data_IF_060383618766
#
_entry.id   IF_060383618766
#
_cell.length_a   1.000
_cell.length_b   1.000
_cell.length_c   1.000
_cell.angle_alpha   90.00
_cell.angle_beta   90.00
_cell.angle_gamma   90.00
#
_symmetry.space_group_name_H-M   'P 1'
#
loop_
_entity.id
_entity.type
_entity.pdbx_description
1 polymer ?
#
# COMPACT_ATOMS: atom_id res chain seq x y z
N UNK A 1 -32.74 23.85 -38.12
CA UNK A 1 -32.09 23.57 -36.94
C UNK A 1 -31.50 22.21 -36.66
N UNK A 2 -30.43 21.74 -37.48
CA UNK A 2 -29.89 20.78 -37.77
C UNK A 2 -28.99 19.33 -36.70
N UNK A 3 -29.09 18.74 -36.16
CA UNK A 3 -28.39 17.84 -36.01
C UNK A 3 -26.65 18.19 -34.71
N UNK A 4 -26.74 19.03 -33.58
CA UNK A 4 -25.81 18.97 -32.71
C UNK A 4 -25.69 17.47 -31.63
N UNK A 5 -27.30 16.97 -31.86
CA UNK A 5 -27.13 15.81 -30.81
C UNK A 5 -26.19 14.27 -30.80
N UNK A 6 -25.92 13.85 -32.36
CA UNK A 6 -24.96 12.68 -31.80
C UNK A 6 -23.30 13.38 -31.54
N UNK A 7 -22.93 14.37 -31.61
CA UNK A 7 -21.82 14.74 -31.08
C UNK A 7 -21.21 14.42 -29.41
N UNK A 8 -22.15 14.64 -29.03
CA UNK A 8 -22.57 15.09 -27.17
C UNK A 8 -22.54 13.50 -26.73
N UNK A 9 -23.11 12.65 -27.13
CA UNK A 9 -22.86 10.88 -26.77
C UNK A 9 -21.93 10.40 -27.02
N UNK A 10 -20.93 10.57 -28.60
CA UNK A 10 -19.78 9.91 -28.61
C UNK A 10 -18.69 10.86 -27.39
N UNK A 11 -18.67 11.51 -26.81
CA UNK A 11 -18.09 12.17 -25.90
C UNK A 11 -18.02 12.15 -24.48
N UNK A 12 -19.09 11.23 -24.21
CA UNK A 12 -19.33 10.63 -22.88
C UNK A 12 -18.83 9.16 -22.79
N UNK A 13 -19.12 8.05 -24.23
CA UNK A 13 -18.67 7.33 -24.34
C UNK A 13 -16.70 7.14 -24.30
N UNK A 14 -16.54 8.08 -24.39
CA UNK A 14 -14.36 8.19 -24.88
C UNK A 14 -13.97 8.10 -23.73
N UNK A 15 -14.60 8.47 -22.44
CA UNK A 15 -14.05 8.65 -20.90
C UNK A 15 -14.40 7.49 -19.87
N UNK A 16 -14.04 6.20 -20.74
CA UNK A 16 -14.31 4.65 -19.76
C UNK A 16 -12.95 4.61 -19.36
N UNK A 17 -12.35 5.23 -18.33
CA UNK A 17 -10.76 4.85 -17.91
C UNK A 17 -10.39 3.80 -17.74
N UNK A 18 -9.93 2.34 -18.55
CA UNK A 18 -9.40 1.63 -18.30
C UNK A 18 -8.83 1.69 -17.07
N UNK A 19 -8.75 0.68 -15.86
CA UNK A 19 -7.85 0.03 -15.02
C UNK A 19 -7.16 -0.77 -15.57
N UNK A 20 -5.94 -0.71 -15.23
CA UNK A 20 -4.91 -1.84 -15.16
C UNK A 20 -3.92 -2.23 -14.03
N UNK A 21 -4.55 -3.31 -13.61
CA UNK A 21 -3.79 -3.87 -12.44
C UNK A 21 -2.67 -4.80 -12.59
N UNK A 22 -2.10 -4.96 -11.79
CA UNK A 22 -0.70 -5.45 -11.36
C UNK A 22 -0.83 -6.48 -10.03
N UNK A 23 -0.61 -7.19 -10.11
CA UNK A 23 -1.02 -8.50 -8.90
C UNK A 23 0.32 -9.32 -8.52
N UNK A 24 0.78 -8.99 -7.55
CA UNK A 24 2.11 -9.52 -6.82
C UNK A 24 1.88 -11.15 -6.08
N UNK A 25 2.63 -11.87 -5.72
CA UNK A 25 2.78 -12.61 -4.80
C UNK A 25 3.72 -12.87 -4.28
N UNK A 26 3.89 -12.06 -3.28
CA UNK A 26 5.19 -12.41 -1.79
C UNK A 26 5.28 -13.77 -1.82
N UNK A 27 6.18 -13.60 -1.61
CA UNK A 27 7.18 -14.54 -0.73
C UNK A 27 8.30 -14.18 -0.08
N UNK A 28 8.75 -15.79 0.65
CA UNK A 28 9.99 -15.61 1.90
C UNK A 28 10.93 -16.42 1.68
N UNK A 29 12.21 -16.34 1.57
CA UNK A 29 12.74 -17.58 1.67
C UNK A 29 13.71 -17.60 2.91
N UNK A 30 12.72 -17.14 4.49
CA UNK A 30 13.47 -17.35 5.21
C UNK A 30 12.82 -18.65 6.13
N UNK A 31 13.63 -19.57 6.71
CA UNK A 31 13.52 -21.10 7.32
C UNK A 31 12.29 -20.52 8.57
N UNK A 32 12.58 -19.82 9.32
CA UNK A 32 11.85 -19.25 10.03
C UNK A 32 10.43 -19.02 10.07
N UNK A 33 9.94 -18.42 8.78
CA UNK A 33 8.88 -17.87 8.65
C UNK A 33 7.69 -18.85 8.20
N UNK A 34 7.06 -19.62 9.15
CA UNK A 34 5.50 -20.00 8.26
C UNK A 34 4.92 -19.31 7.30
N UNK A 35 4.43 -19.89 6.32
CA UNK A 35 3.19 -19.54 5.52
C UNK A 35 1.93 -20.13 5.85
N UNK A 36 1.44 -19.53 6.74
CA UNK A 36 -0.32 -19.89 7.17
C UNK A 36 -0.92 -20.65 5.90
N UNK A 37 -1.07 -21.64 6.00
CA UNK A 37 -2.04 -22.65 4.90
C UNK A 37 -3.23 -21.99 4.84
N UNK A 38 -4.01 -22.10 3.63
CA UNK A 38 -4.85 -21.55 3.24
C UNK A 38 -5.68 -20.55 2.29
N UNK A 39 -6.39 -19.41 2.93
CA UNK A 39 -6.78 -18.38 1.87
C UNK A 39 -6.01 -16.96 2.20
N UNK A 40 -5.59 -16.58 4.02
CA UNK A 40 -5.10 -15.74 4.22
C UNK A 40 -3.68 -15.43 3.96
N UNK A 41 -2.78 -16.01 3.58
CA UNK A 41 -1.53 -16.02 3.02
C UNK A 41 -0.35 -15.32 3.68
N UNK A 42 -0.88 -15.09 4.87
CA UNK A 42 0.17 -14.86 6.61
C UNK A 42 1.76 -15.20 6.44
N UNK A 43 2.41 -14.37 6.86
CA UNK A 43 3.94 -15.06 7.17
C UNK A 43 3.81 -15.14 8.41
N UNK A 44 3.78 -15.91 9.21
CA UNK A 44 3.83 -16.11 11.06
C UNK A 44 5.46 -16.57 11.25
N UNK A 45 5.99 -15.97 12.41
CA UNK A 45 7.06 -16.10 12.98
C UNK A 45 6.95 -16.17 14.75
N UNK A 46 6.99 -17.12 15.11
CA UNK A 46 6.84 -17.34 16.69
C UNK A 46 8.23 -18.23 17.20
N UNK A 47 8.29 -17.82 18.38
CA UNK A 47 9.02 -17.82 19.19
C UNK A 47 8.58 -18.00 20.55
N UNK A 48 9.15 -18.37 21.75
CA UNK A 48 8.69 -18.46 23.07
C UNK A 48 8.09 -17.12 23.85
N UNK A 49 8.91 -15.90 23.22
CA UNK A 49 8.29 -14.32 23.84
C UNK A 49 7.30 -13.90 22.89
N UNK A 50 7.29 -13.89 21.45
CA UNK A 50 6.60 -13.54 20.82
C UNK A 50 6.14 -13.95 19.70
N UNK A 51 5.27 -13.77 18.82
CA UNK A 51 4.92 -14.09 17.42
C UNK A 51 4.19 -13.11 16.67
N UNK A 52 5.42 -12.83 15.23
CA UNK A 52 4.82 -12.05 14.26
C UNK A 52 4.04 -12.45 13.15
N UNK A 53 3.25 -11.80 13.14
CA UNK A 53 2.42 -11.57 11.70
C UNK A 53 2.18 -10.61 11.06
N UNK A 54 2.88 -11.36 9.18
CA UNK A 54 2.79 -10.35 8.45
C UNK A 54 1.89 -10.49 7.40
N UNK A 55 1.18 -9.92 6.72
CA UNK A 55 0.19 -9.83 6.09
C UNK A 55 0.31 -8.62 4.73
N UNK A 56 0.52 -8.80 3.27
CA UNK A 56 0.59 -8.20 2.29
C UNK A 56 -0.61 -8.18 1.86
N UNK A 57 -1.73 -8.80 1.95
CA UNK A 57 -3.03 -8.59 0.89
C UNK A 57 -3.59 -6.91 0.82
N UNK A 58 -3.76 -6.90 -0.67
CA UNK A 58 -4.43 -5.47 -0.79
C UNK A 58 -3.79 -4.46 -1.59
N UNK A 59 -4.35 -3.35 -1.32
CA UNK A 59 -3.54 -2.46 -2.72
C UNK A 59 -2.41 -1.89 -2.33
N UNK A 60 -1.67 -1.58 -2.84
CA UNK A 60 -0.34 -0.99 -2.68
C UNK A 60 0.74 -1.90 -2.38
N UNK A 61 0.76 -3.75 -1.59
CA UNK A 61 1.00 -4.36 -0.93
C UNK A 61 1.01 -3.51 0.57
N UNK A 62 0.07 -3.39 1.25
CA UNK A 62 0.27 -3.00 2.57
C UNK A 62 1.11 -3.76 3.74
N UNK A 63 1.93 -3.57 4.32
CA UNK A 63 2.75 -3.83 5.53
C UNK A 63 1.95 -3.93 6.83
N UNK A 64 0.77 -4.89 6.63
CA UNK A 64 -0.20 -5.40 7.66
C UNK A 64 1.27 -5.87 8.66
N UNK A 65 1.63 -5.80 10.35
CA UNK A 65 2.28 -6.62 11.22
C UNK A 65 1.01 -6.21 12.33
N UNK A 66 1.04 -7.85 12.92
CA UNK A 66 0.74 -8.06 14.07
C UNK A 66 1.56 -8.59 15.00
N UNK A 67 1.89 -8.47 16.28
CA UNK A 67 2.65 -8.48 17.33
C UNK A 67 1.86 -8.84 18.48
N UNK A 68 2.06 -10.09 18.65
CA UNK A 68 1.55 -11.18 20.06
C UNK A 68 2.86 -11.46 20.74
N UNK A 69 2.19 -10.48 22.05
CA UNK A 69 2.92 -10.97 23.13
C UNK A 69 2.71 -12.36 23.90
N UNK A 70 3.53 -13.42 23.97
CA UNK A 70 3.64 -14.38 24.86
C UNK A 70 4.17 -14.54 26.08
N UNK A 71 5.12 -13.51 26.55
CA UNK A 71 5.26 -13.27 28.01
C UNK A 71 4.15 -13.05 28.67
N UNK A 72 4.26 -12.96 30.35
CA UNK A 72 3.78 -12.40 30.76
C UNK A 72 3.97 -11.13 32.02
N UNK A 73 4.80 -10.65 30.70
CA UNK A 73 5.21 -9.55 31.61
C UNK A 73 5.20 -8.25 29.94
N UNK A 74 5.23 -7.07 29.62
CA UNK A 74 5.08 -6.32 28.82
C UNK A 74 6.43 -6.13 27.73
N UNK A 75 6.02 -5.80 26.50
CA UNK A 75 6.73 -5.72 25.51
C UNK A 75 6.78 -4.49 24.71
N UNK A 76 7.52 -3.36 24.58
CA UNK A 76 6.94 -2.53 23.13
C UNK A 76 7.79 -2.89 22.15
N UNK A 77 7.52 -2.08 20.57
CA UNK A 77 7.88 -1.98 19.73
C UNK A 77 8.63 -0.38 19.56
N UNK A 78 9.60 -0.46 19.28
CA UNK A 78 9.76 0.91 19.19
C UNK A 78 9.96 1.10 17.51
N UNK A 79 8.77 1.89 17.45
CA UNK A 79 8.88 2.29 15.58
C UNK A 79 9.47 3.01 14.75
N UNK A 80 10.09 4.06 15.92
CA UNK A 80 11.33 5.00 15.14
C UNK A 80 12.17 4.37 15.15
N UNK A 81 12.84 3.23 15.62
CA UNK A 81 13.89 2.13 15.26
C UNK A 81 13.48 1.26 14.55
N UNK A 82 12.06 1.40 14.20
CA UNK A 82 12.00 0.05 12.57
C UNK A 82 11.45 0.77 11.49
N UNK A 83 11.61 -0.20 10.16
CA UNK A 83 11.48 0.09 8.88
C UNK A 83 11.00 -0.99 7.81
N UNK A 84 10.68 -0.16 7.16
CA UNK A 84 10.33 -1.30 5.56
C UNK A 84 11.60 -0.57 4.82
N UNK A 85 12.64 -1.82 4.33
CA UNK A 85 13.49 -1.40 3.33
C UNK A 85 13.00 -2.34 2.28
N UNK A 86 13.18 -1.14 1.12
CA UNK A 86 13.02 -1.91 -0.15
C UNK A 86 13.93 -1.08 -1.19
N UNK A 87 14.26 -2.32 -1.92
CA UNK A 87 15.82 -1.92 -3.06
C UNK A 87 16.61 -1.31 -2.03
N UNK A 88 16.84 -1.43 -0.72
CA UNK A 88 18.17 -0.77 -0.31
C UNK A 88 17.92 0.76 0.24
N UNK A 89 16.69 0.58 0.20
CA UNK A 89 15.71 2.46 0.73
C UNK A 89 15.29 2.32 1.91
N UNK A 90 15.52 2.53 3.12
CA UNK A 90 15.00 2.44 4.08
C UNK A 90 14.00 3.27 3.94
N UNK A 91 12.84 3.43 4.51
CA UNK A 91 11.52 3.82 5.02
C UNK A 91 10.28 3.58 6.34
N UNK A 92 10.58 4.81 7.33
CA UNK A 92 10.69 4.45 8.60
C UNK A 92 9.01 3.70 9.11
N UNK A 93 8.54 3.36 9.86
CA UNK A 93 7.22 2.93 10.08
C UNK A 93 7.23 3.90 11.05
N UNK A 94 7.23 5.29 11.48
CA UNK A 94 7.11 5.68 12.18
C UNK A 94 6.67 6.92 11.16
N UNK A 95 5.19 6.93 11.16
CA UNK A 95 4.27 8.22 10.62
C UNK A 95 4.80 9.41 11.16
N UNK A 96 5.78 10.45 10.25
CA UNK A 96 6.18 11.55 10.96
C UNK A 96 4.85 12.57 11.21
N UNK A 97 3.61 12.41 10.03
CA UNK A 97 2.80 13.51 9.61
C UNK A 97 1.42 12.86 9.97
N UNK A 98 0.72 13.11 10.18
CA UNK A 98 -0.86 12.57 9.85
C UNK A 98 -1.10 13.88 9.02
N UNK A 99 -1.65 14.30 7.86
CA UNK A 99 -2.33 14.89 6.70
C UNK A 99 -4.17 14.34 6.74
N UNK A 100 -4.56 15.73 7.23
CA UNK A 100 -6.15 15.40 7.23
C UNK A 100 -6.72 16.29 6.02
N UNK A 101 -7.29 16.18 5.13
CA UNK A 101 -8.27 16.74 4.11
C UNK A 101 -9.63 16.49 4.44
N UNK A 102 -10.09 18.02 4.59
CA UNK A 102 -11.90 17.92 4.66
C UNK A 102 -12.06 18.97 4.19
N UNK A 103 -13.25 19.09 3.69
CA UNK A 103 -14.33 19.76 2.64
C UNK A 103 -15.78 20.19 3.77
N UNK A 104 -15.32 21.34 4.16
CA UNK A 104 -16.63 21.84 4.78
C UNK A 104 -17.79 22.55 4.08
N UNK A 105 -18.67 22.50 3.83
CA UNK A 105 -19.82 23.42 3.15
C UNK A 105 -20.75 23.93 4.01
N UNK A 106 -20.86 24.93 4.01
CA UNK A 106 -21.16 26.37 5.02
C UNK A 106 -22.42 27.20 4.00
N UNK A 107 -23.66 27.00 4.32
CA UNK A 107 -24.82 27.67 4.11
C UNK A 107 -25.04 28.57 5.01
N UNK A 108 -25.36 29.77 4.22
CA UNK A 108 -25.63 31.16 5.16
C UNK A 108 -27.05 31.99 4.62
N UNK A 109 -27.87 32.52 5.08
CA UNK A 109 -29.22 32.89 4.77
C UNK A 109 -28.84 34.71 5.81
N UNK A 110 -29.08 35.47 4.76
CA UNK A 110 -28.95 36.67 4.79
C UNK A 110 -30.73 37.77 5.47
N UNK A 111 -30.27 38.36 5.75
CA UNK A 111 -31.51 39.27 6.56
C UNK A 111 -32.49 39.78 4.93
N UNK A 112 -31.99 39.64 3.67
CA UNK A 112 -32.60 39.98 2.54
C UNK A 112 -33.64 38.56 2.06
N UNK A 113 -33.24 37.46 3.02
CA UNK A 113 -33.52 35.96 2.14
C UNK A 113 -32.44 35.23 1.40
N UNK A 114 -31.23 36.29 0.93
CA UNK A 114 -30.55 35.48 0.04
C UNK A 114 -29.63 34.73 0.61
N UNK A 115 -30.01 32.86 -0.12
CA UNK A 115 -29.08 31.87 0.23
C UNK A 115 -27.89 31.74 -0.25
N UNK A 116 -26.96 31.64 0.72
CA UNK A 116 -25.81 31.36 -0.08
C UNK A 116 -24.65 29.90 0.77
N UNK A 117 -24.29 28.75 -0.39
CA UNK A 117 -23.43 27.95 -0.47
C UNK A 117 -22.11 28.23 -0.44
N UNK A 118 -21.58 28.06 0.59
CA UNK A 118 -19.69 28.00 0.68
C UNK A 118 -19.16 26.56 0.71
N UNK A 119 -18.39 26.37 -0.05
CA UNK A 119 -17.21 25.04 -0.09
C UNK A 119 -16.02 25.50 0.31
N UNK A 120 -15.63 24.81 1.12
CA UNK A 120 -13.96 25.49 1.74
C UNK A 120 -13.39 23.82 1.84
N UNK A 121 -12.40 23.91 1.37
CA UNK A 121 -10.94 22.85 1.46
C UNK A 121 -10.27 22.89 2.51
N UNK A 122 -9.87 22.34 3.50
CA UNK A 122 -8.77 22.35 4.75
C UNK A 122 -8.11 21.20 3.94
N UNK A 123 -6.68 21.32 4.92
CA UNK A 123 -5.57 20.74 5.00
C UNK A 123 -4.67 21.05 6.25
N UNK A 124 -4.78 20.07 7.45
CA UNK A 124 -3.92 19.99 8.13
C UNK A 124 -3.41 18.88 8.65
N UNK A 125 -1.64 19.36 9.08
CA UNK A 125 -0.40 18.31 9.39
C UNK A 125 -0.69 18.41 10.66
N UNK A 126 -0.53 17.15 11.42
CA UNK A 126 -0.51 16.76 12.83
C UNK A 126 0.83 15.93 13.11
N UNK A 127 1.32 16.93 13.47
CA UNK A 127 2.81 15.50 14.16
C UNK A 127 2.25 14.79 15.13
N UNK A 128 2.71 13.43 14.88
CA UNK A 128 1.46 11.96 15.93
C UNK A 128 2.80 11.27 16.14
N UNK A 129 4.10 11.36 16.52
CA UNK A 129 5.24 10.33 16.35
C UNK A 129 4.88 9.73 17.55
N UNK A 130 4.48 8.49 17.41
CA UNK A 130 4.20 7.37 18.91
C UNK A 130 5.64 6.65 18.26
N UNK A 131 6.52 7.15 19.35
CA UNK A 131 8.16 6.33 19.03
C UNK A 131 7.78 5.42 19.50
N UNK A 132 7.29 4.80 20.42
CA UNK A 132 7.11 3.45 21.18
C UNK A 132 5.97 3.23 21.40
N UNK A 133 5.66 1.94 21.45
CA UNK A 133 4.12 1.40 21.71
C UNK A 133 4.12 0.11 22.50
N UNK A 134 3.72 0.03 23.72
CA UNK A 134 3.79 -1.05 24.68
C UNK A 134 2.55 -2.21 24.12
N UNK A 135 2.94 -3.22 24.15
CA UNK A 135 2.31 -4.32 24.32
C UNK A 135 2.03 -5.15 25.56
N UNK A 136 0.70 -5.31 26.18
CA UNK A 136 0.80 -5.97 27.85
C UNK A 136 0.87 -7.55 27.71
N UNK A 137 0.76 -7.86 28.34
CA UNK A 137 0.97 -9.65 28.61
C UNK A 137 -0.13 -10.17 27.81
N UNK A 138 0.40 -11.12 27.02
CA UNK A 138 -0.61 -12.59 26.17
C UNK A 138 -1.97 -11.40 25.29
N UNK A 139 -1.37 -10.03 25.24
CA UNK A 139 -2.02 -9.27 24.19
C UNK A 139 -1.21 -9.28 22.90
N UNK A 140 -2.19 -8.67 21.98
CA UNK A 140 -1.41 -8.19 20.70
C UNK A 140 -1.90 -6.52 20.43
N UNK A 141 -0.68 -6.29 19.09
CA UNK A 141 -1.40 -5.23 18.32
C UNK A 141 -0.88 -5.13 16.94
N UNK A 142 -1.56 -4.42 16.32
CA UNK A 142 -1.85 -4.13 15.02
C UNK A 142 -1.56 -3.15 14.53
N UNK A 143 -0.69 -2.92 13.37
CA UNK A 143 -0.90 -1.73 12.49
C UNK A 143 0.08 -1.79 11.11
N UNK A 144 -0.44 -0.67 10.13
CA UNK A 144 0.04 -1.23 8.62
C UNK A 144 0.49 0.36 8.55
N UNK A 145 2.04 0.27 8.58
CA UNK A 145 2.37 1.63 8.32
C UNK A 145 2.73 2.31 7.09
N UNK A 146 2.70 1.37 6.06
CA UNK A 146 2.12 1.56 4.73
C UNK A 146 2.23 0.43 3.74
N UNK A 147 2.90 0.99 2.08
CA UNK A 147 2.66 -0.37 1.40
C UNK A 147 4.26 -0.54 0.86
N UNK A 148 4.01 -1.61 0.41
CA UNK A 148 5.33 -2.15 -0.56
C UNK A 148 5.91 -1.20 -1.36
N UNK A 149 4.75 -0.97 -2.17
CA UNK A 149 5.06 -0.02 -3.56
C UNK A 149 3.52 0.64 -3.77
N UNK A 150 3.72 1.87 -4.45
CA UNK A 150 2.84 2.63 -4.90
C UNK A 150 2.70 2.49 -6.64
N UNK A 151 3.52 1.70 -7.33
CA UNK A 151 3.98 1.61 -8.49
C UNK A 151 4.07 0.39 -9.05
N UNK A 152 3.56 0.10 -10.37
CA UNK A 152 3.97 -1.09 -11.26
C UNK A 152 5.44 -1.55 -11.23
N UNK A 153 5.91 -2.25 -10.86
CA UNK A 153 7.14 -3.01 -10.40
C UNK A 153 7.38 -3.56 -12.32
N UNK A 154 8.25 -2.80 -12.54
CA UNK A 154 8.79 -3.32 -13.83
C UNK A 154 9.88 -3.97 -13.60
N UNK A 155 9.55 -5.17 -14.58
CA UNK A 155 10.52 -5.95 -14.77
C UNK A 155 11.91 -5.49 -15.63
N UNK A 156 13.00 -5.38 -15.28
CA UNK A 156 14.04 -5.23 -16.25
C UNK A 156 14.19 -5.49 -17.68
N UNK A 157 13.55 -7.27 -17.65
CA UNK A 157 12.99 -7.75 -18.54
C UNK A 157 12.02 -8.01 -18.97
N UNK A 158 11.90 -7.65 -20.22
CA UNK A 158 9.46 -7.66 -20.52
C UNK A 158 9.69 -8.92 -21.25
N UNK A 159 10.85 -9.53 -21.60
CA UNK A 159 10.73 -10.91 -22.03
C UNK A 159 10.33 -12.04 -20.88
N UNK A 160 10.60 -12.02 -19.72
CA UNK A 160 10.29 -12.74 -18.21
C UNK A 160 8.63 -13.31 -18.43
N UNK A 161 7.86 -12.31 -18.90
CA UNK A 161 6.40 -12.41 -18.94
C UNK A 161 5.62 -13.29 -20.03
N UNK A 162 5.07 -14.78 -19.52
CA UNK A 162 4.44 -15.29 -20.24
C UNK A 162 3.02 -15.09 -20.22
N UNK A 163 2.56 -15.60 -21.70
CA UNK A 163 0.96 -15.64 -21.40
C UNK A 163 0.21 -16.73 -20.82
N UNK A 164 -0.61 -16.97 -19.58
CA UNK A 164 -1.25 -17.97 -18.67
C UNK A 164 -2.60 -17.55 -18.80
N UNK A 165 -3.63 -18.68 -19.48
CA UNK A 165 -4.85 -18.70 -19.10
C UNK A 165 -5.50 -19.19 -17.97
N UNK A 166 -6.52 -18.08 -17.51
CA UNK A 166 -6.85 -18.02 -15.88
C UNK A 166 -8.66 -18.24 -15.95
N UNK A 167 -8.85 -19.34 -15.35
CA UNK A 167 -10.28 -19.63 -15.24
C UNK A 167 -10.81 -18.81 -14.08
N UNK A 168 -11.65 -17.28 -14.76
CA UNK A 168 -12.36 -16.73 -13.42
C UNK A 168 -13.81 -17.81 -12.56
N UNK A 169 -14.00 -17.16 -11.89
CA UNK A 169 -14.74 -17.87 -11.17
C UNK A 169 -16.46 -18.35 -11.80
N UNK A 170 -16.58 -17.10 -12.64
CA UNK A 170 -17.94 -17.48 -13.24
C UNK A 170 -17.76 -18.42 -14.55
N UNK A 171 -16.17 -19.15 -14.82
CA UNK A 171 -15.98 -20.09 -16.47
C UNK A 171 -15.51 -19.62 -17.10
N UNK A 172 -15.67 -17.75 -17.24
CA UNK A 172 -14.60 -16.91 -18.53
C UNK A 172 -13.14 -17.21 -18.41
N UNK A 173 -12.62 -17.65 -19.92
CA UNK A 173 -10.56 -17.60 -19.09
C UNK A 173 -10.74 -16.15 -20.01
N UNK A 174 -9.27 -15.67 -19.34
CA UNK A 174 -9.25 -14.74 -18.87
C UNK A 174 -7.13 -14.94 -19.68
N UNK A 175 -6.81 -14.39 -20.81
CA UNK A 175 -5.15 -14.67 -20.67
C UNK A 175 -4.47 -13.06 -19.77
N UNK A 176 -3.77 -13.86 -19.06
CA UNK A 176 -2.93 -12.65 -18.21
C UNK A 176 -1.57 -13.04 -18.68
N UNK A 177 -0.85 -11.88 -18.22
CA UNK A 177 1.05 -12.11 -18.62
C UNK A 177 1.51 -12.16 -17.16
N UNK A 178 2.02 -13.03 -17.14
CA UNK A 178 2.24 -13.49 -15.65
C UNK A 178 4.35 -13.74 -15.77
N UNK A 179 4.86 -13.25 -14.86
CA UNK A 179 6.47 -13.57 -14.49
C UNK A 179 6.66 -14.71 -13.37
N UNK A 180 7.43 -15.01 -13.10
CA UNK A 180 7.75 -15.95 -12.36
C UNK A 180 9.30 -15.61 -11.72
N UNK A 181 9.24 -15.28 -10.31
CA UNK A 181 10.91 -14.96 -9.92
C UNK A 181 11.36 -15.68 -9.26
N UNK A 182 13.02 -15.94 -8.89
CA UNK A 182 13.62 -16.14 -7.57
C UNK A 182 13.63 -15.30 -6.45
N UNK A 183 14.02 -15.53 -5.18
CA UNK A 183 14.69 -14.50 -4.45
C UNK A 183 15.88 -13.36 -5.24
N UNK A 184 16.97 -14.27 -5.89
CA UNK A 184 17.73 -13.38 -6.35
C UNK A 184 17.26 -12.65 -7.67
N UNK A 185 16.46 -13.12 -8.29
CA UNK A 185 16.22 -12.59 -9.68
C UNK A 185 14.96 -11.37 -9.80
N UNK A 186 14.20 -11.21 -8.19
CA UNK A 186 12.93 -10.60 -8.35
C UNK A 186 13.27 -9.21 -8.35
N UNK A 187 12.40 -8.21 -9.16
CA UNK A 187 12.70 -7.35 -9.18
C UNK A 187 12.40 -6.16 -7.97
N UNK A 188 11.01 -6.68 -7.33
CA UNK A 188 10.86 -6.40 -5.72
C UNK A 188 11.76 -6.93 -4.74
N UNK A 189 12.51 -6.34 -3.94
CA UNK A 189 12.94 -7.14 -2.90
C UNK A 189 12.84 -6.38 -1.52
N UNK A 190 12.08 -6.56 -0.45
CA UNK A 190 12.15 -6.07 0.78
C UNK A 190 12.54 -6.55 1.84
N UNK A 191 12.78 -6.12 3.19
CA UNK A 191 13.08 -6.79 4.14
C UNK A 191 11.67 -5.68 5.28
N UNK A 192 11.32 -6.48 6.22
CA UNK A 192 10.96 -5.46 7.18
C UNK A 192 12.31 -5.82 8.73
N UNK A 193 12.40 -4.47 9.03
CA UNK A 193 13.46 -4.41 9.99
C UNK A 193 12.06 -3.93 11.55
N UNK A 194 12.15 -4.60 12.59
CA UNK A 194 11.07 -4.49 13.47
C UNK A 194 12.36 -4.42 14.73
N UNK A 195 12.31 -3.25 15.85
CA UNK A 195 12.62 -3.31 16.85
C UNK A 195 11.97 -3.72 17.98
N UNK A 196 12.11 -4.57 19.12
CA UNK A 196 11.26 -5.14 20.29
C UNK A 196 12.34 -4.38 21.53
N UNK A 197 11.49 -3.40 22.26
CA UNK A 197 12.43 -3.51 23.47
C UNK A 197 11.40 -4.81 24.58
N UNK A 198 12.49 -5.27 25.47
CA UNK A 198 12.33 -6.10 25.83
C UNK A 198 13.02 -5.93 27.81
N UNK A 199 12.01 -6.29 28.33
CA UNK A 199 12.68 -5.98 29.86
C UNK A 199 12.98 -7.18 30.09
N UNK A 200 14.83 -7.47 30.61
CA UNK A 200 15.65 -8.03 30.78
C UNK A 200 16.83 -7.77 32.23
N UNK A 201 16.74 -8.61 33.49
CA UNK A 201 17.82 -8.55 34.22
C UNK A 201 17.88 -7.20 34.72
N UNK A 202 16.87 -6.58 34.70
CA UNK A 202 16.41 -4.77 35.59
C UNK A 202 17.13 -3.69 34.29
N UNK A 203 16.73 -4.35 33.02
CA UNK A 203 17.45 -3.85 31.47
C UNK A 203 16.54 -3.58 30.79
N UNK A 204 16.17 -2.36 30.15
CA UNK A 204 15.44 -2.39 28.94
C UNK A 204 16.08 -2.71 27.49
N UNK A 205 16.60 -4.11 26.75
CA UNK A 205 16.92 -4.40 26.10
C UNK A 205 16.56 -4.14 24.44
N UNK A 206 16.84 -3.62 23.00
CA UNK A 206 16.38 -3.58 22.15
C UNK A 206 16.84 -5.54 21.57
N UNK A 207 15.94 -5.89 20.78
CA UNK A 207 15.94 -7.12 19.97
C UNK A 207 15.43 -6.78 18.71
N UNK A 208 15.82 -6.64 17.84
CA UNK A 208 15.82 -7.19 16.38
C UNK A 208 15.37 -8.10 15.86
N UNK A 209 13.81 -7.65 15.09
CA UNK A 209 13.53 -8.87 14.07
C UNK A 209 13.75 -8.36 12.53
N UNK A 210 14.20 -9.07 11.67
CA UNK A 210 14.83 -8.83 10.31
C UNK A 210 14.44 -9.96 9.39
N UNK A 211 12.93 -9.87 8.27
CA UNK A 211 12.43 -10.74 7.99
C UNK A 211 12.92 -10.47 6.18
N UNK A 212 13.27 -10.94 5.04
CA UNK A 212 13.27 -10.93 4.20
C UNK A 212 12.28 -11.30 2.93
N UNK A 213 11.72 -10.52 2.09
CA UNK A 213 10.71 -10.72 1.16
C UNK A 213 10.90 -10.91 -0.47
N UNK A 214 10.35 -11.14 -1.44
CA UNK A 214 10.20 -10.95 -2.69
C UNK A 214 9.32 -11.22 -3.54
N UNK A 215 8.89 -10.67 -4.33
CA UNK A 215 7.82 -10.72 -5.34
C UNK A 215 8.48 -12.05 -6.47
N UNK A 216 7.62 -13.20 -5.86
CA UNK A 216 7.61 -14.44 -6.60
C UNK A 216 7.41 -14.57 -8.05
N UNK A 217 5.95 -13.81 -7.83
CA UNK A 217 5.02 -13.78 -9.25
C UNK A 217 4.04 -12.60 -9.47
N UNK A 218 4.82 -11.84 -10.42
CA UNK A 218 3.84 -10.56 -10.84
C UNK A 218 3.20 -11.08 -12.00
N UNK A 219 1.69 -10.77 -11.92
CA UNK A 219 0.59 -10.51 -12.91
C UNK A 219 0.61 -9.39 -13.34
N UNK A 220 0.20 -8.91 -14.67
CA UNK A 220 -0.21 -7.64 -14.99
C UNK A 220 -2.30 -8.43 -15.51
N UNK A 221 -2.83 -7.43 -15.19
CA UNK A 221 -4.33 -8.22 -16.05
C UNK A 221 -5.06 -6.67 -16.14
N UNK A 222 -6.56 -6.36 -16.65
CA UNK A 222 -7.47 -5.57 -16.78
C UNK A 222 -8.79 -5.83 -15.69
N UNK A 223 -8.59 -7.16 -15.24
CA UNK A 223 -9.56 -7.36 -14.44
C UNK A 223 -9.42 -7.06 -12.69
N UNK A 224 -10.24 -6.56 -12.02
CA UNK A 224 -10.47 -6.19 -10.44
C UNK A 224 -10.32 -7.58 -9.78
N UNK A 225 -9.51 -7.43 -8.61
CA UNK A 225 -10.18 -8.09 -7.69
C UNK A 225 -10.38 -8.60 -7.09
N UNK A 226 -11.62 -8.03 -7.13
CA UNK A 226 -12.95 -8.64 -6.67
C UNK A 226 -13.33 -9.54 -7.58
N UNK A 227 -13.05 -9.68 -9.02
CA UNK A 227 -13.82 -10.45 -9.79
C UNK A 227 -12.41 -11.87 -9.70
N UNK A 228 -10.97 -11.74 -9.80
CA UNK A 228 -10.53 -13.00 -9.60
C UNK A 228 -10.51 -13.74 -8.51
N UNK A 229 -11.19 -13.07 -7.51
CA UNK A 229 -10.83 -13.74 -6.12
C UNK A 229 -9.47 -13.82 -5.53
N UNK A 230 -8.48 -13.07 -5.75
CA UNK A 230 -7.11 -13.27 -6.00
C UNK A 230 -6.84 -12.63 -4.13
N UNK A 231 -7.03 -12.90 -3.62
CA UNK A 231 -6.34 -12.61 -1.75
C UNK A 231 -4.80 -11.96 -2.23
N UNK A 232 -4.38 -11.09 -2.75
CA UNK A 232 -2.95 -10.94 -3.26
C UNK A 232 -2.80 -9.49 -3.00
N UNK A 233 -1.52 -8.93 -3.07
CA UNK A 233 -0.94 -7.64 -3.48
C UNK A 233 -1.27 -7.27 -4.48
N UNK A 234 -1.57 -6.04 -4.60
CA UNK A 234 -1.84 -5.46 -6.27
C UNK A 234 -1.73 -3.70 -5.99
N UNK A 235 -1.56 -3.56 -7.18
CA UNK A 235 -1.45 -2.26 -7.65
C UNK A 235 -2.22 -1.59 -8.52
N UNK A 236 -3.13 -0.86 -8.85
CA UNK A 236 -3.64 -0.33 -9.88
C UNK A 236 -3.21 1.24 -10.36
N UNK A 237 -3.38 1.28 -11.75
CA UNK A 237 -2.86 2.20 -12.67
C UNK A 237 -4.21 2.67 -13.75
N UNK A 238 -4.53 3.80 -13.37
CA UNK A 238 -5.68 4.44 -14.40
C UNK A 238 -5.13 4.85 -15.77
N UNK A 239 -5.45 3.89 -16.74
CA UNK A 239 -4.92 4.97 -17.79
C UNK A 239 -5.89 6.39 -18.28
N UNK A 240 -5.46 6.94 -17.90
CA UNK A 240 -6.34 8.88 -18.63
C UNK A 240 -6.18 8.38 -19.81
N UNK A 241 -7.26 7.81 -20.71
CA UNK A 241 -6.86 8.53 -22.79
C UNK A 241 -7.81 9.92 -21.96
N UNK A 242 -7.08 10.93 -22.70
CA UNK A 242 -7.71 12.08 -23.14
C UNK A 242 -7.31 13.21 -22.03
N UNK A 243 -5.84 13.22 -21.13
CA UNK A 243 -5.52 14.73 -20.24
C UNK A 243 -4.78 15.23 -20.88
N UNK A 244 -4.93 15.77 -21.82
CA UNK A 244 -4.23 17.08 -22.26
C UNK A 244 -4.42 17.91 -21.05
N UNK A 245 -3.14 18.65 -20.73
CA UNK A 245 -3.66 19.34 -19.38
C UNK A 245 -3.65 18.45 -18.14
N UNK A 246 -3.33 18.30 -17.11
CA UNK A 246 -3.05 18.58 -16.22
C UNK A 246 -3.99 17.97 -14.52
N UNK A 247 -3.78 16.54 -14.82
CA UNK A 247 -3.71 16.18 -13.34
C UNK A 247 -3.14 14.62 -13.39
N UNK A 248 -1.91 14.68 -12.68
CA UNK A 248 -1.18 14.06 -12.07
C UNK A 248 -1.43 12.84 -11.10
N UNK A 249 -2.62 12.27 -11.40
CA UNK A 249 -3.42 11.54 -10.30
C UNK A 249 -2.25 9.99 -9.92
N UNK A 250 -1.49 10.85 -9.58
CA UNK A 250 -0.25 9.57 -8.74
C UNK A 250 -0.91 10.08 -7.39
N UNK A 251 -1.01 9.02 -6.52
CA UNK A 251 -1.48 8.71 -4.96
C UNK A 251 0.13 8.86 -4.70
N UNK A 252 0.33 10.11 -4.32
CA UNK A 252 1.85 9.88 -3.43
C UNK A 252 1.15 9.69 -2.19
N UNK A 253 1.58 8.63 -1.76
CA UNK A 253 2.07 8.28 -0.45
C UNK A 253 3.05 7.43 -0.22
N UNK A 254 4.30 8.53 -0.38
CA UNK A 254 5.53 8.09 0.66
C UNK A 254 5.80 9.71 1.10
N UNK A 255 6.32 9.56 2.31
CA UNK A 255 6.39 10.57 3.11
C UNK A 255 8.31 10.71 2.79
N UNK A 256 8.19 12.11 2.05
CA UNK A 256 9.08 13.00 1.84
C UNK A 256 8.66 14.71 1.17
N UNK A 257 8.39 15.31 2.44
CA UNK A 257 8.27 16.96 1.31
C UNK A 257 9.38 17.20 0.93
N UNK A 258 9.65 16.86 -0.18
CA UNK A 258 10.31 18.37 -1.41
C UNK A 258 10.35 18.29 -2.59
N UNK A 259 10.15 19.44 -2.91
CA UNK A 259 9.63 19.40 -4.48
C UNK A 259 8.36 19.99 -5.10
N UNK A 260 7.79 20.97 -5.34
CA UNK A 260 7.37 21.67 -6.35
C UNK A 260 6.93 23.34 -6.39
N UNK A 261 8.57 23.86 -6.12
CA UNK A 261 8.21 25.76 -6.24
C UNK A 261 8.67 25.92 -7.61
N UNK A 262 7.53 26.66 -7.97
CA UNK A 262 7.56 27.38 -8.66
C UNK A 262 8.70 26.79 -10.40
N UNK A 263 7.87 27.18 -11.39
CA UNK A 263 8.37 27.35 -12.83
C UNK A 263 6.12 28.62 -13.39
N UNK A 264 6.51 29.34 -13.18
CA UNK A 264 6.33 30.59 -14.09
C UNK A 264 6.81 31.98 -13.65
N UNK A 265 7.79 32.66 -14.19
CA UNK A 265 7.82 34.21 -14.14
C UNK A 265 8.27 34.23 -15.83
N UNK A 266 8.09 35.03 -16.82
CA UNK A 266 8.31 35.15 -18.47
C UNK A 266 7.51 35.37 -18.72
N UNK A 267 6.83 36.56 -18.66
CA UNK A 267 6.57 37.43 -19.70
C UNK A 267 5.72 38.56 -19.35
#
# INVERSE_FOLDING_TARGET
MKNSLPLFICIILAATGCNRYQYLTINSNNNNLKQAGGESREFVIENDSLQITYNFQGENAPVHIRVMNKLDRPIAIDWKRSALIVNDKAISYMIDELKTTGTAVTNSVNWNRDFSTSFTTFSAVTPLPVDWQMIPPKSFIEKTPLGVTNAFVDSRDKNTFVSSKKVLPDGTELVVKEARFTEENSPLKFRSYLTVLTEGNGSISPVVFEHAFYASNITNSMVKPSDLALGRAYVKKTTAFGTGFGVVAGAAIVGTAAALTSMSEGK
#
